data_IF_710937318280
#
_entry.id   IF_710937318280
#
_cell.length_a   1.000
_cell.length_b   1.000
_cell.length_c   1.000
_cell.angle_alpha   90.00
_cell.angle_beta   90.00
_cell.angle_gamma   90.00
#
_symmetry.space_group_name_H-M   'P 1'
#
loop_
_entity.id
_entity.type
_entity.pdbx_description
1 polymer ?
#
# COMPACT_ATOMS: atom_id res chain seq x y z
N UNK A 1 27.80 5.31 -5.24
CA UNK A 1 27.48 4.47 -6.17
C UNK A 1 26.54 5.13 -7.44
N UNK A 2 26.04 4.71 -8.39
CA UNK A 2 25.11 5.28 -9.42
C UNK A 2 24.27 4.21 -8.85
N UNK A 3 23.12 5.47 -8.58
CA UNK A 3 21.60 4.56 -8.31
C UNK A 3 20.97 5.00 -10.29
N UNK A 4 20.68 3.85 -10.78
CA UNK A 4 19.64 4.14 -11.57
C UNK A 4 18.62 4.27 -11.55
N UNK A 5 18.11 5.17 -11.80
CA UNK A 5 16.15 5.72 -11.53
C UNK A 5 15.19 5.21 -13.41
N UNK A 6 14.04 5.56 -13.27
CA UNK A 6 13.31 5.06 -13.98
C UNK A 6 11.94 6.28 -13.36
N UNK A 7 11.20 6.69 -14.38
CA UNK A 7 10.11 7.39 -14.14
C UNK A 7 10.05 8.88 -13.89
N UNK A 8 11.10 9.33 -15.08
CA UNK A 8 12.01 10.62 -14.53
C UNK A 8 12.10 11.07 -12.92
N UNK A 9 13.02 10.09 -12.22
CA UNK A 9 13.17 10.21 -10.96
C UNK A 9 12.67 9.74 -9.86
N UNK A 10 11.54 9.17 -10.16
CA UNK A 10 10.38 8.74 -9.32
C UNK A 10 10.55 7.78 -8.55
N UNK A 11 11.53 6.71 -9.45
CA UNK A 11 11.72 5.51 -8.87
C UNK A 11 13.18 5.05 -8.40
N UNK A 12 13.85 5.36 -7.62
CA UNK A 12 15.34 4.87 -7.48
C UNK A 12 15.38 3.04 -7.17
N UNK A 13 16.33 2.75 -8.23
CA UNK A 13 16.04 1.38 -8.36
C UNK A 13 17.63 0.94 -7.46
N UNK A 14 16.72 0.05 -6.34
CA UNK A 14 17.70 -0.28 -5.30
C UNK A 14 17.16 -1.34 -4.38
N UNK A 15 17.93 -2.78 -4.05
CA UNK A 15 17.76 -3.51 -2.90
C UNK A 15 17.13 -3.05 -2.18
N UNK A 16 17.41 -1.76 -1.84
CA UNK A 16 16.20 -0.63 -0.73
C UNK A 16 15.68 -0.22 -0.62
N UNK A 17 15.49 -0.21 -2.16
CA UNK A 17 13.79 0.14 -2.55
C UNK A 17 13.11 -1.38 -3.36
N UNK A 18 13.62 -2.08 -3.21
CA UNK A 18 12.68 -3.58 -3.46
C UNK A 18 12.53 -4.24 -1.97
N UNK A 19 13.23 -3.99 -1.45
CA UNK A 19 13.00 -4.03 0.15
C UNK A 19 11.33 -3.13 0.89
N UNK A 20 11.95 -2.17 0.29
CA UNK A 20 10.37 -1.09 0.93
C UNK A 20 9.55 -1.52 0.29
N UNK A 21 9.03 -1.53 -0.95
CA UNK A 21 8.08 -2.06 -1.84
C UNK A 21 7.53 -3.24 -1.25
N UNK A 22 8.32 -4.22 -0.89
CA UNK A 22 7.48 -5.73 -0.78
C UNK A 22 7.12 -5.52 0.64
N UNK A 23 7.71 -4.70 1.55
CA UNK A 23 7.26 -4.68 2.50
C UNK A 23 5.96 -3.64 2.81
N UNK A 24 5.97 -3.13 1.45
CA UNK A 24 4.17 -2.33 1.19
C UNK A 24 3.68 -3.11 1.34
N UNK A 25 3.57 -4.30 -0.01
CA UNK A 25 2.87 -5.18 -0.32
C UNK A 25 1.87 -5.84 0.69
N UNK A 26 3.65 -6.77 1.70
CA UNK A 26 2.90 -7.55 2.47
C UNK A 26 2.05 -6.74 3.65
N UNK A 27 2.17 -5.45 4.03
CA UNK A 27 1.67 -4.77 5.30
C UNK A 27 0.20 -4.47 4.22
N UNK A 28 -0.23 -4.72 3.17
CA UNK A 28 -0.93 -4.23 2.46
C UNK A 28 -1.82 -5.96 2.60
N UNK A 29 -1.07 -6.56 2.20
CA UNK A 29 -1.84 -8.44 2.54
C UNK A 29 -2.42 -8.49 4.05
N UNK A 30 -1.47 -7.80 4.14
CA UNK A 30 -1.77 -8.33 5.75
C UNK A 30 -3.45 -7.65 6.37
N UNK A 31 -3.35 -6.44 6.06
CA UNK A 31 -4.53 -5.53 6.54
C UNK A 31 -5.55 -6.55 6.20
N UNK A 32 -5.44 -7.15 4.19
CA UNK A 32 -6.92 -7.36 3.83
C UNK A 32 -6.98 -8.98 4.28
N UNK A 33 -5.86 -9.57 4.50
CA UNK A 33 -6.13 -11.22 4.82
C UNK A 33 -6.37 -11.54 5.97
N UNK A 34 -6.24 -10.86 7.10
CA UNK A 34 -6.72 -10.35 8.45
C UNK A 34 -8.09 -10.13 8.31
N UNK A 35 -8.39 -8.96 7.60
CA UNK A 35 -9.45 -8.36 7.40
C UNK A 35 -10.93 -9.49 6.78
N UNK A 36 -10.31 -10.17 6.13
CA UNK A 36 -11.37 -10.88 5.46
C UNK A 36 -11.37 -12.01 6.57
N UNK A 37 -10.64 -12.91 7.41
CA UNK A 37 -10.61 -13.94 8.65
C UNK A 37 -11.91 -12.86 9.46
N UNK A 38 -11.62 -11.85 10.22
CA UNK A 38 -12.66 -11.05 10.92
C UNK A 38 -14.28 -10.84 10.07
N UNK A 39 -14.45 -11.62 8.88
CA UNK A 39 -15.44 -11.29 8.03
C UNK A 39 -15.73 -13.03 8.18
N UNK A 40 -15.13 -13.86 8.29
CA UNK A 40 -15.27 -15.35 8.06
C UNK A 40 -14.80 -15.73 7.36
N UNK A 41 -14.15 -15.18 6.27
CA UNK A 41 -13.05 -15.56 5.07
C UNK A 41 -12.04 -15.96 5.12
N UNK A 42 -11.86 -17.11 5.26
CA UNK A 42 -10.39 -18.15 5.06
C UNK A 42 -9.57 -17.56 3.90
N UNK A 43 -8.39 -16.92 3.73
CA UNK A 43 -7.40 -16.38 2.61
C UNK A 43 -6.92 -17.44 2.10
N UNK A 44 -6.60 -18.68 2.96
CA UNK A 44 -5.69 -19.83 2.08
C UNK A 44 -7.08 -20.50 1.43
N UNK A 45 -8.32 -20.99 2.01
CA UNK A 45 -8.93 -21.51 1.51
C UNK A 45 -10.32 -20.37 0.61
N UNK A 46 -9.83 -19.38 0.54
CA UNK A 46 -10.08 -18.61 -0.68
C UNK A 46 -9.59 -17.62 -1.48
N UNK A 47 -8.38 -18.38 -2.04
CA UNK A 47 -7.19 -17.41 -2.74
C UNK A 47 -7.93 -16.18 -3.70
N UNK A 48 -9.20 -17.05 -4.67
CA UNK A 48 -9.38 -15.92 -5.79
C UNK A 48 -10.37 -15.12 -5.12
N UNK A 49 -11.22 -15.23 -3.74
CA UNK A 49 -11.77 -14.21 -3.14
C UNK A 49 -10.73 -13.00 -2.38
N UNK A 50 -9.51 -13.44 -1.79
CA UNK A 50 -8.47 -13.08 -1.31
C UNK A 50 -7.66 -11.79 -2.50
N UNK A 51 -7.25 -12.57 -3.57
CA UNK A 51 -6.89 -12.22 -4.32
C UNK A 51 -7.57 -10.70 -5.18
N UNK A 52 -9.01 -11.08 -5.49
CA UNK A 52 -10.17 -10.56 -5.60
C UNK A 52 -9.88 -8.60 -4.68
N UNK A 53 -10.00 -8.97 -3.61
CA UNK A 53 -10.18 -8.45 -1.97
C UNK A 53 -8.38 -7.33 -2.25
N UNK A 54 -7.55 -7.94 -2.59
CA UNK A 54 -6.19 -7.41 -2.82
C UNK A 54 -5.82 -6.33 -3.81
N UNK A 55 -6.55 -6.71 -4.64
CA UNK A 55 -5.78 -6.07 -6.33
C UNK A 55 -5.95 -4.78 -6.27
N UNK A 56 -7.10 -4.23 -5.71
CA UNK A 56 -7.83 -3.14 -5.50
C UNK A 56 -6.73 -2.02 -5.01
N UNK A 57 -6.60 -2.47 -3.68
CA UNK A 57 -5.19 -1.82 -2.98
C UNK A 57 -4.01 -1.77 -3.76
N UNK A 58 -3.57 -2.76 -4.12
CA UNK A 58 -2.28 -2.43 -4.68
C UNK A 58 -2.42 -1.99 -5.67
N UNK A 59 -3.59 -1.87 -6.95
CA UNK A 59 -3.38 -1.03 -8.00
C UNK A 59 -3.11 0.32 -7.49
N UNK A 60 -3.87 0.73 -6.56
CA UNK A 60 -4.54 1.98 -5.73
C UNK A 60 -2.65 2.71 -5.19
N UNK A 61 -2.20 1.62 -4.71
CA UNK A 61 -0.67 1.47 -3.87
C UNK A 61 0.04 2.42 -4.98
N UNK A 62 0.39 1.37 -5.76
CA UNK A 62 1.74 1.16 -6.67
C UNK A 62 1.44 2.05 -7.61
N UNK A 63 -0.13 2.85 -8.41
CA UNK A 63 -0.14 3.72 -8.74
C UNK A 63 0.37 4.84 -8.75
N UNK A 64 -0.21 5.44 -6.99
CA UNK A 64 -0.20 6.34 -6.08
C UNK A 64 1.39 6.49 -5.84
N UNK A 65 2.06 5.55 -5.49
CA UNK A 65 3.56 5.22 -4.91
C UNK A 65 4.78 5.70 -6.06
N UNK A 66 4.16 5.04 -7.51
CA UNK A 66 4.85 5.53 -8.45
C UNK A 66 4.76 6.77 -9.17
N UNK A 67 3.78 7.36 -8.98
CA UNK A 67 3.84 8.51 -9.25
C UNK A 67 4.43 9.85 -8.34
N UNK A 68 3.71 9.36 -7.14
CA UNK A 68 4.27 10.53 -5.99
C UNK A 68 5.48 10.45 -5.56
N UNK A 69 6.44 9.44 -6.10
CA UNK A 69 7.72 9.26 -6.13
C UNK A 69 8.43 8.61 -4.47
N UNK A 70 7.37 7.98 -4.09
CA UNK A 70 7.33 7.56 -2.66
C UNK A 70 8.72 6.60 -2.39
N UNK A 71 8.89 5.92 -3.19
CA UNK A 71 10.47 4.94 -4.14
C UNK A 71 11.48 5.62 -4.10
N UNK A 72 11.72 6.73 -3.36
CA UNK A 72 13.02 7.31 -3.45
C UNK A 72 13.67 7.77 -2.31
N UNK A 73 15.06 7.92 -2.25
CA UNK A 73 15.72 8.17 -0.55
C UNK A 73 15.15 9.20 -0.34
N UNK A 74 14.89 10.31 -0.89
CA UNK A 74 13.75 11.52 -0.47
C UNK A 74 12.91 10.78 0.32
N UNK A 75 11.81 10.23 -0.04
CA UNK A 75 10.75 9.29 0.45
C UNK A 75 10.70 9.00 1.52
N UNK A 76 11.94 8.21 2.02
CA UNK A 76 12.18 7.98 3.70
C UNK A 76 13.23 9.00 3.97
N UNK A 77 13.87 9.77 3.65
CA UNK A 77 14.83 11.16 4.53
C UNK A 77 14.57 11.14 5.45
N UNK A 78 13.40 11.49 6.25
CA UNK A 78 13.34 11.63 7.75
C UNK A 78 12.01 10.68 8.24
N UNK A 79 11.82 10.41 9.46
CA UNK A 79 10.27 9.88 9.80
C UNK A 79 9.46 10.94 9.51
N UNK A 80 9.12 11.95 9.29
CA UNK A 80 8.19 12.89 9.45
C UNK A 80 8.21 12.68 7.79
N UNK A 81 9.02 12.76 6.88
CA UNK A 81 8.61 12.71 5.48
C UNK A 81 7.74 11.35 5.14
N UNK A 82 8.64 10.15 5.86
CA UNK A 82 8.17 9.03 5.74
C UNK A 82 6.86 8.93 5.34
N UNK A 83 6.00 8.97 7.25
CA UNK A 83 4.69 9.34 7.38
C UNK A 83 4.10 9.90 6.83
N UNK A 84 4.28 11.41 6.44
CA UNK A 84 3.80 11.94 5.65
C UNK A 84 2.94 11.51 4.38
N UNK A 85 4.15 11.04 3.96
CA UNK A 85 3.56 10.62 2.12
C UNK A 85 3.79 9.80 1.99
N UNK A 86 3.65 8.45 3.07
CA UNK A 86 2.92 7.67 3.13
C UNK A 86 1.13 7.63 3.44
N UNK A 87 0.84 8.31 4.30
CA UNK A 87 -0.78 8.22 4.77
C UNK A 87 -1.38 9.19 3.76
N UNK A 88 -0.38 10.36 3.34
CA UNK A 88 -1.42 11.01 2.32
C UNK A 88 -1.18 9.85 0.76
N UNK A 89 -0.37 9.22 0.63
CA UNK A 89 -0.41 8.38 -0.84
C UNK A 89 -1.22 6.99 -0.06
N UNK A 90 -1.69 6.81 0.44
CA UNK A 90 -2.49 5.64 1.24
C UNK A 90 -3.83 5.74 1.16
N UNK A 91 -4.11 7.22 1.54
CA UNK A 91 -5.48 7.46 1.55
C UNK A 91 -5.65 7.83 0.04
N UNK A 92 -4.96 8.40 -0.53
CA UNK A 92 -5.53 8.34 -1.67
C UNK A 92 -5.70 6.95 -3.09
N UNK A 93 -4.30 6.08 -2.46
CA UNK A 93 -4.65 4.21 -2.58
C UNK A 93 -6.13 4.29 -2.35
N UNK A 94 -7.20 4.10 -1.22
CA UNK A 94 -8.01 3.65 -0.53
C UNK A 94 -9.08 4.26 -1.81
N UNK A 95 -9.08 5.25 -1.89
CA UNK A 95 -10.07 6.43 -2.90
C UNK A 95 -10.15 5.26 -4.04
N UNK A 96 -8.81 5.13 -5.03
CA UNK A 96 -9.00 4.28 -6.17
C UNK A 96 -9.10 3.15 -5.77
N UNK A 97 -9.17 2.48 -4.47
CA UNK A 97 -9.47 1.11 -3.97
C UNK A 97 -11.15 0.82 -4.45
N UNK A 98 -11.24 2.02 -3.53
CA UNK A 98 -12.84 2.01 -3.43
C UNK A 98 -13.48 2.20 -4.78
N UNK A 99 -12.88 3.13 -5.37
CA UNK A 99 -13.73 3.53 -6.70
C UNK A 99 -13.49 1.94 -7.74
N UNK A 100 -12.19 1.30 -8.02
CA UNK A 100 -12.48 -0.03 -8.28
C UNK A 100 -13.52 -1.01 -7.59
N UNK A 101 -13.34 -1.23 -6.32
CA UNK A 101 -15.01 -2.33 -5.80
C UNK A 101 -16.43 -1.45 -5.97
N UNK A 102 -16.29 -0.58 -6.10
CA UNK A 102 -17.81 -0.28 -6.91
C UNK A 102 -17.97 -0.91 -8.46
N UNK A 103 -17.39 -1.56 -9.39
CA UNK A 103 -17.70 -1.98 -10.47
C UNK A 103 -17.75 -3.18 -9.85
N UNK A 104 -18.20 -4.35 -10.82
CA UNK A 104 -18.48 -5.81 -10.70
C UNK A 104 -17.25 -6.17 -11.03
N UNK A 105 -16.27 -5.79 -11.72
CA UNK A 105 -14.83 -6.60 -11.51
C UNK A 105 -14.44 -6.87 -10.01
N UNK A 106 -14.47 -6.25 -9.08
CA UNK A 106 -13.99 -6.39 -7.70
C UNK A 106 -14.48 -7.35 -6.70
N UNK A 107 -14.72 -7.29 -5.72
CA UNK A 107 -15.37 -7.47 -4.50
C UNK A 107 -15.83 -6.80 -3.58
N UNK A 108 -17.45 -6.57 -3.42
CA UNK A 108 -17.23 -5.90 -2.07
C UNK A 108 -17.79 -4.86 -2.24
N UNK A 109 -18.14 -3.92 -3.18
CA UNK A 109 -18.80 -2.75 -3.23
C UNK A 109 -17.62 -1.58 -3.05
N UNK A 110 -17.89 -0.15 -2.86
CA UNK A 110 -17.30 1.20 -2.44
C UNK A 110 -18.24 1.41 -1.41
N UNK A 111 -17.87 1.27 0.07
CA UNK A 111 -18.16 1.27 1.17
C UNK A 111 -17.76 2.56 2.51
N UNK A 112 -18.58 3.34 3.07
CA UNK A 112 -18.00 4.18 3.82
C UNK A 112 -16.88 3.66 4.77
N UNK A 113 -17.29 2.78 5.68
CA UNK A 113 -16.49 1.99 6.73
C UNK A 113 -15.46 1.86 6.91
N UNK A 114 -15.20 0.88 4.93
CA UNK A 114 -14.50 0.23 5.07
C UNK A 114 -13.18 1.05 4.59
N UNK A 115 -13.73 2.19 3.81
CA UNK A 115 -13.06 2.94 3.55
C UNK A 115 -11.77 3.68 4.89
N UNK A 116 -13.17 3.80 5.62
CA UNK A 116 -12.56 4.82 7.15
C UNK A 116 -11.44 3.65 7.73
N UNK A 117 -11.77 1.78 7.98
CA UNK A 117 -11.14 0.77 8.36
C UNK A 117 -9.63 0.65 7.22
N UNK A 118 -9.85 0.83 6.23
CA UNK A 118 -8.62 0.94 5.54
C UNK A 118 -7.29 1.81 5.36
N UNK A 119 -8.03 2.80 5.97
CA UNK A 119 -7.06 4.51 6.05
C UNK A 119 -6.62 4.42 7.56
N UNK A 120 -7.37 3.72 8.56
CA UNK A 120 -6.48 3.54 10.20
C UNK A 120 -5.77 2.36 9.85
N UNK A 121 -6.20 1.01 10.01
CA UNK A 121 -5.49 0.21 9.97
C UNK A 121 -4.41 -0.38 9.18
N UNK A 122 -4.94 0.06 8.12
CA UNK A 122 -3.65 -0.55 6.26
C UNK A 122 -2.65 0.94 6.54
N UNK A 123 -2.95 2.22 6.66
CA UNK A 123 -2.74 3.04 6.62
C UNK A 123 -1.15 3.47 8.03
N UNK A 124 -1.81 2.61 9.52
CA UNK A 124 -0.87 2.14 10.56
C UNK A 124 -0.06 1.27 10.37
N UNK A 125 -0.40 0.00 9.79
CA UNK A 125 0.70 -1.10 9.02
C UNK A 125 1.88 -0.43 7.78
N UNK A 126 1.20 0.01 7.04
CA UNK A 126 2.55 1.22 6.45
C UNK A 126 2.87 2.08 7.13
N UNK A 127 2.63 3.11 7.92
CA UNK A 127 3.14 3.68 8.02
C UNK A 127 4.11 3.42 9.66
N UNK A 128 4.14 2.38 10.14
CA UNK A 128 4.73 1.14 11.04
C UNK A 128 5.99 1.09 10.07
N UNK A 129 5.79 0.07 8.84
CA UNK A 129 7.14 -0.76 8.17
C UNK A 129 8.00 0.57 7.54
N UNK A 130 7.07 2.14 6.82
CA UNK A 130 7.90 3.00 6.48
C UNK A 130 8.83 3.92 7.66
N UNK A 131 8.13 3.82 8.94
CA UNK A 131 8.45 4.83 9.60
C UNK A 131 9.91 4.15 9.96
N UNK A 132 9.89 2.76 10.17
CA UNK A 132 11.24 1.73 11.12
C UNK A 132 12.49 1.65 9.65
N UNK A 133 11.62 1.82 8.40
CA UNK A 133 12.93 2.13 7.57
C UNK A 133 13.31 3.62 7.66
N UNK A 134 12.66 3.98 7.59
CA UNK A 134 13.40 5.64 7.90
C UNK A 134 14.32 5.82 9.48
N UNK A 135 14.04 5.08 9.91
CA UNK A 135 14.72 5.07 11.59
C UNK A 135 16.16 4.46 11.76
N UNK A 136 16.01 3.15 10.71
CA UNK A 136 16.90 2.26 11.12
C UNK A 136 18.11 2.31 9.52
N UNK A 137 18.05 3.03 9.32
CA UNK A 137 19.15 3.99 8.03
C UNK A 137 20.60 3.93 8.74
#
# INVERSE_FOLDING_TARGET
>A
MSVSTVGNGRIELSTRTALLAVGDLLAIAVFVGVGEMTHGINPILNPSRFAGTLTPFYIGWLFVAGLGGLYTAAATATLRTALVRTIVGWVLAVGIAQGLRSTAMFPGNAALTFALVSVFVGGTLLMLWRGSVAVVK
#
